data_IF_323993134100
#
_entry.id   IF_323993134100
#
_cell.length_a   1.000
_cell.length_b   1.000
_cell.length_c   1.000
_cell.angle_alpha   90.00
_cell.angle_beta   90.00
_cell.angle_gamma   90.00
#
_symmetry.space_group_name_H-M   'P 1'
#
loop_
_entity.id
_entity.type
_entity.pdbx_description
1 polymer ?
#
# COMPACT_ATOMS: atom_id res chain seq x y z
N UNK A 1 -14.05 25.10 -8.23
CA UNK A 1 -13.34 23.84 -9.30
C UNK A 1 -13.19 22.88 -7.84
N UNK A 2 -13.81 21.50 -8.63
CA UNK A 2 -13.41 20.79 -7.02
C UNK A 2 -12.32 20.31 -7.31
N UNK A 3 -11.71 20.04 -6.02
CA UNK A 3 -10.42 19.49 -6.19
C UNK A 3 -10.25 18.24 -6.18
N UNK A 4 -11.43 17.68 -6.93
CA UNK A 4 -11.39 16.39 -7.30
C UNK A 4 -10.15 16.16 -7.99
N UNK A 5 -9.96 14.81 -8.11
CA UNK A 5 -8.40 13.89 -8.95
C UNK A 5 -8.37 14.34 -10.17
N UNK A 6 -7.33 15.05 -10.40
CA UNK A 6 -6.42 15.20 -11.92
C UNK A 6 -6.90 13.70 -12.50
N UNK A 7 -7.92 13.69 -13.44
CA UNK A 7 -7.86 12.67 -14.33
C UNK A 7 -6.08 12.33 -14.58
N UNK A 8 -5.41 13.10 -14.37
CA UNK A 8 -3.81 12.53 -15.37
C UNK A 8 -3.56 12.06 -14.07
N UNK A 9 -4.04 12.05 -12.42
CA UNK A 9 -3.68 11.43 -11.89
C UNK A 9 -3.59 9.97 -11.59
N UNK A 10 -4.92 9.44 -12.04
CA UNK A 10 -5.64 8.62 -11.91
C UNK A 10 -4.53 7.48 -12.86
N UNK A 11 -4.61 8.11 -14.00
CA UNK A 11 -3.82 7.65 -15.39
C UNK A 11 -2.22 7.18 -14.88
N UNK A 12 -1.46 7.91 -13.75
CA UNK A 12 -0.52 7.07 -13.44
C UNK A 12 -0.65 6.34 -12.14
N UNK A 13 -1.62 6.07 -11.49
CA UNK A 13 -1.76 4.66 -10.85
C UNK A 13 -1.65 3.45 -11.35
N UNK A 14 -2.16 3.88 -12.15
CA UNK A 14 -2.48 1.91 -13.35
C UNK A 14 -3.43 1.16 -12.57
N UNK A 15 -4.10 0.05 -13.09
CA UNK A 15 -4.60 -0.87 -12.52
C UNK A 15 -4.52 -1.54 -11.68
N UNK A 16 -3.33 -2.15 -11.25
CA UNK A 16 -2.55 -2.62 -10.07
C UNK A 16 -2.64 -1.91 -8.85
N UNK A 17 -2.81 -0.71 -8.66
CA UNK A 17 -2.61 0.36 -7.62
C UNK A 17 -4.52 -0.17 -7.65
N UNK A 18 -5.28 0.30 -8.34
CA UNK A 18 -6.63 -0.24 -7.87
C UNK A 18 -7.24 -1.55 -7.46
N UNK A 19 -6.60 -2.31 -8.15
CA UNK A 19 -6.66 -3.76 -7.50
C UNK A 19 -6.16 -3.81 -6.25
N UNK A 20 -5.17 -3.59 -5.71
CA UNK A 20 -4.86 -3.54 -4.27
C UNK A 20 -5.19 -2.94 -3.87
N UNK A 21 -5.33 -1.54 -3.76
CA UNK A 21 -6.45 -0.73 -2.97
C UNK A 21 -5.14 -0.17 -2.07
N UNK A 22 -5.41 1.42 -1.73
CA UNK A 22 -4.87 2.15 -1.40
C UNK A 22 -4.29 1.91 0.10
N UNK A 23 -4.77 1.24 1.12
CA UNK A 23 -4.46 0.29 2.23
C UNK A 23 -2.98 -0.93 1.84
N UNK A 24 -3.69 -1.47 0.95
CA UNK A 24 -1.92 -2.52 0.24
C UNK A 24 -1.16 -1.48 0.21
N UNK A 25 -1.19 -0.50 -0.73
CA UNK A 25 -0.26 0.38 -0.86
C UNK A 25 0.99 1.00 -0.04
N UNK A 26 -0.33 1.62 0.96
CA UNK A 26 0.29 2.25 2.33
C UNK A 26 0.92 1.42 2.83
N UNK A 27 0.68 -0.35 3.10
CA UNK A 27 1.62 -1.13 3.86
C UNK A 27 3.19 -1.33 3.16
N UNK A 28 3.32 -0.86 1.73
CA UNK A 28 4.40 -1.26 0.86
C UNK A 28 5.25 0.37 1.42
N UNK A 29 4.54 1.22 1.67
CA UNK A 29 5.52 2.27 1.98
C UNK A 29 5.87 2.36 3.16
N UNK A 30 5.18 1.42 4.10
CA UNK A 30 5.46 1.39 5.62
C UNK A 30 6.68 0.63 5.41
N UNK A 31 6.33 -0.64 4.60
CA UNK A 31 8.02 -1.45 4.81
C UNK A 31 9.14 -0.71 3.99
N UNK A 32 8.91 -0.32 2.84
CA UNK A 32 10.13 0.67 2.51
C UNK A 32 10.83 1.51 3.29
N UNK A 33 10.03 2.07 4.10
CA UNK A 33 9.96 3.49 5.28
C UNK A 33 11.47 2.54 6.46
N UNK A 34 10.61 1.54 6.73
CA UNK A 34 11.60 0.89 7.95
C UNK A 34 12.94 0.56 6.92
N UNK A 35 12.86 0.38 5.91
CA UNK A 35 14.09 -0.36 5.21
C UNK A 35 13.79 -0.41 3.78
N UNK A 36 15.12 -0.50 2.68
CA UNK A 36 15.20 -0.61 1.49
C UNK A 36 14.84 -2.40 1.55
N UNK A 37 14.09 -2.40 0.36
CA UNK A 37 13.56 -4.13 0.55
C UNK A 37 13.63 -5.15 -1.29
N UNK A 38 13.93 -5.92 -0.81
CA UNK A 38 13.65 -6.66 -2.01
C UNK A 38 12.16 -6.87 -2.56
N UNK A 39 11.93 -7.38 -3.69
CA UNK A 39 10.15 -7.57 -4.19
C UNK A 39 9.72 -8.93 -3.37
N UNK A 40 10.36 -9.94 -2.95
CA UNK A 40 9.58 -11.00 -2.08
C UNK A 40 9.61 -10.61 -0.51
N UNK A 41 10.47 -9.62 -0.54
CA UNK A 41 10.72 -9.06 1.05
C UNK A 41 9.18 -8.63 1.09
N UNK A 42 8.98 -7.31 0.41
CA UNK A 42 7.62 -6.65 0.23
C UNK A 42 6.67 -7.72 0.28
N UNK A 43 6.75 -8.69 -0.82
CA UNK A 43 5.55 -9.98 -0.73
C UNK A 43 5.42 -10.58 0.31
N UNK A 44 6.30 -10.84 1.62
CA UNK A 44 6.37 -11.93 2.47
C UNK A 44 5.37 -10.82 3.37
N UNK A 45 5.72 -9.72 3.07
CA UNK A 45 5.31 -8.54 4.11
C UNK A 45 3.34 -8.33 4.54
N UNK A 46 3.31 -8.23 3.27
CA UNK A 46 2.02 -8.02 2.39
C UNK A 46 1.26 -9.28 2.81
N UNK A 47 1.74 -10.29 3.13
CA UNK A 47 1.17 -11.60 3.47
C UNK A 47 0.55 -11.68 4.67
N UNK A 48 1.80 -11.20 5.61
CA UNK A 48 1.66 -10.95 7.00
C UNK A 48 0.42 -10.03 7.18
N UNK A 49 0.35 -9.45 6.46
CA UNK A 49 -0.56 -8.12 6.75
C UNK A 49 -2.36 -8.41 5.91
N UNK A 50 -2.30 -9.85 5.93
CA UNK A 50 -3.18 -10.58 5.05
C UNK A 50 -3.81 -10.27 3.45
N UNK A 51 -2.57 -9.66 3.01
CA UNK A 51 -3.20 -9.40 1.71
C UNK A 51 -2.85 -10.20 0.59
N UNK A 52 -3.77 -11.48 0.46
CA UNK A 52 -4.14 -12.71 -0.05
C UNK A 52 -3.57 -12.15 -1.60
N UNK A 53 -3.78 -11.39 -2.28
CA UNK A 53 -3.43 -11.07 -3.63
C UNK A 53 -2.09 -11.32 -4.20
N UNK A 54 -1.11 -10.80 -3.09
CA UNK A 54 0.26 -10.47 -3.32
C UNK A 54 1.02 -12.43 -3.23
N UNK A 55 -0.03 -12.97 -2.74
CA UNK A 55 0.65 -14.87 -3.21
C UNK A 55 -0.44 -15.59 -4.19
N UNK A 56 -1.77 -15.06 -4.50
CA UNK A 56 -2.24 -15.57 -5.74
C UNK A 56 -1.74 -15.13 -7.40
N UNK A 57 -1.46 -14.03 -7.19
CA UNK A 57 -0.48 -13.58 -7.89
C UNK A 57 0.45 -12.80 -8.32
N UNK A 58 1.58 -13.38 -8.20
CA UNK A 58 2.83 -12.75 -7.46
C UNK A 58 3.42 -11.76 -8.94
N UNK A 59 3.22 -11.91 -10.02
CA UNK A 59 3.52 -10.76 -11.51
C UNK A 59 2.11 -9.52 -10.63
N UNK A 60 1.16 -9.93 -10.12
CA UNK A 60 0.69 -8.79 -9.77
C UNK A 60 1.14 -7.70 -9.30
N UNK A 61 1.65 -8.09 -7.99
CA UNK A 61 2.90 -7.43 -7.28
C UNK A 61 4.13 -6.52 -7.85
N UNK A 62 4.57 -7.57 -8.39
CA UNK A 62 5.60 -6.67 -9.09
C UNK A 62 5.26 -5.76 -10.24
N UNK A 63 4.13 -5.78 -10.86
CA UNK A 63 3.64 -4.72 -11.94
C UNK A 63 2.86 -3.69 -11.08
N UNK A 64 2.81 -3.72 -9.60
CA UNK A 64 2.58 -2.56 -9.26
C UNK A 64 3.27 -2.06 -8.47
N UNK A 65 4.62 -2.55 -8.06
CA UNK A 65 5.91 -1.55 -7.93
C UNK A 65 6.66 -0.98 -9.05
N UNK A 66 5.84 -1.29 -10.01
CA UNK A 66 6.67 -0.18 -11.23
C UNK A 66 5.65 0.31 -11.63
N UNK A 67 4.41 0.71 -11.24
CA UNK A 67 3.60 1.63 -11.67
C UNK A 67 4.14 2.51 -10.14
N UNK A 68 4.06 1.87 -9.00
CA UNK A 68 4.55 2.74 -7.82
C UNK A 68 6.15 3.75 -8.16
N UNK A 69 6.70 2.79 -8.65
CA UNK A 69 7.94 3.57 -9.34
C UNK A 69 7.75 5.03 -10.69
N UNK A 70 6.79 4.22 -11.57
CA UNK A 70 6.44 5.55 -12.55
C UNK A 70 6.00 6.48 -11.61
N UNK A 71 4.94 6.15 -10.65
CA UNK A 71 4.70 7.56 -10.28
C UNK A 71 5.15 8.33 -8.97
N UNK A 72 6.70 7.41 -9.35
CA UNK A 72 7.62 8.41 -7.67
C UNK A 72 7.75 8.40 -6.89
N UNK A 73 6.92 7.28 -5.92
CA UNK A 73 6.65 7.03 -5.07
C UNK A 73 7.98 6.24 -4.37
N UNK A 74 8.76 5.18 -5.31
CA UNK A 74 9.85 4.22 -5.16
C UNK A 74 9.99 4.51 -5.93
N UNK A 75 11.55 4.11 -5.66
CA UNK A 75 12.62 3.89 -6.65
C UNK A 75 13.07 2.84 -6.70
N UNK A 76 14.31 2.22 -7.85
CA UNK A 76 14.98 0.80 -7.44
C UNK A 76 16.13 0.92 -8.19
N UNK A 77 17.34 -0.03 -7.58
CA UNK A 77 18.29 -0.33 -8.25
C UNK A 77 18.42 -1.78 -8.54
N UNK A 78 19.43 -2.21 -9.43
CA UNK A 78 19.39 -3.78 -9.58
C UNK A 78 20.73 -3.98 -8.36
N UNK A 79 20.64 -5.10 -7.52
CA UNK A 79 21.53 -5.83 -6.88
C UNK A 79 22.07 -6.92 -7.54
N UNK A 80 23.34 -7.03 -7.80
CA UNK A 80 24.22 -7.97 -9.04
C UNK A 80 25.52 -8.24 -7.94
N UNK A 81 25.23 -8.08 -6.57
CA UNK A 81 26.67 -8.39 -6.42
C UNK A 81 26.39 -9.80 -5.71
N UNK A 82 25.37 -10.71 -5.71
CA UNK A 82 25.50 -12.17 -5.34
C UNK A 82 25.60 -13.02 -6.69
N UNK A 83 25.13 -14.29 -6.65
CA UNK A 83 25.67 -15.03 -7.47
C UNK A 83 24.79 -15.86 -8.43
N UNK A 84 23.26 -15.28 -7.76
CA UNK A 84 22.02 -15.19 -8.72
C UNK A 84 21.96 -14.33 -9.18
N UNK A 85 20.44 -14.62 -10.08
CA UNK A 85 20.29 -13.46 -11.00
C UNK A 85 19.82 -12.22 -10.35
N UNK A 86 20.25 -11.02 -11.14
CA UNK A 86 20.11 -9.70 -10.46
C UNK A 86 18.91 -9.67 -10.21
N UNK A 87 18.93 -8.91 -8.98
CA UNK A 87 17.50 -8.19 -7.89
C UNK A 87 17.23 -6.88 -7.94
N UNK A 88 15.92 -6.67 -7.67
CA UNK A 88 15.72 -5.32 -7.95
C UNK A 88 15.63 -4.83 -5.91
N UNK A 89 15.77 -3.94 -6.00
CA UNK A 89 15.91 -3.18 -4.56
C UNK A 89 15.18 -2.00 -4.57
N UNK A 90 14.03 -1.98 -3.64
CA UNK A 90 13.64 -0.82 -3.78
C UNK A 90 13.56 0.17 -2.87
N UNK A 91 13.46 1.21 -2.71
CA UNK A 91 13.83 2.30 -1.81
C UNK A 91 12.38 3.47 -1.91
N UNK A 92 12.45 3.99 -0.59
CA UNK A 92 11.15 5.31 -0.72
C UNK A 92 11.32 6.15 -1.10
N UNK A 93 10.82 6.71 -1.85
CA UNK A 93 11.47 8.70 -2.37
C UNK A 93 11.19 9.37 -1.37
N UNK A 94 11.66 10.73 -1.30
CA UNK A 94 11.08 11.73 -0.80
C UNK A 94 9.33 11.86 -0.64
N UNK A 95 8.83 11.80 -2.10
CA UNK A 95 7.78 11.87 -2.68
C UNK A 95 7.19 11.08 -1.75
N UNK A 96 7.21 9.78 -1.63
CA UNK A 96 6.97 8.32 -1.26
C UNK A 96 6.76 8.69 0.58
N UNK A 97 8.03 9.32 0.97
CA UNK A 97 7.49 9.74 2.14
C UNK A 97 6.33 10.55 2.81
N UNK A 98 6.29 12.07 1.94
CA UNK A 98 4.91 12.48 1.88
C UNK A 98 3.66 11.63 2.02
N UNK A 99 3.61 11.24 0.97
CA UNK A 99 2.52 10.20 0.81
C UNK A 99 2.43 9.40 1.63
N UNK A 100 3.45 8.61 2.74
CA UNK A 100 3.24 8.28 3.74
C UNK A 100 2.72 8.63 4.68
N UNK A 101 2.79 9.55 5.02
CA UNK A 101 2.60 10.62 6.10
C UNK A 101 1.11 10.84 6.12
N UNK A 102 0.51 11.15 4.76
CA UNK A 102 -0.82 11.66 4.20
C UNK A 102 -1.43 9.94 4.63
N UNK A 103 -0.96 8.85 4.33
CA UNK A 103 -1.51 7.28 4.38
C UNK A 103 -1.87 7.53 5.77
N UNK A 104 -1.00 7.69 6.57
CA UNK A 104 -1.26 7.37 8.23
C UNK A 104 -2.22 8.33 8.66
N UNK A 105 -2.74 9.88 8.42
CA UNK A 105 -3.51 10.91 8.66
C UNK A 105 -4.74 9.87 8.17
N UNK A 106 -5.44 9.44 7.00
CA UNK A 106 -5.86 8.85 6.13
C UNK A 106 -6.26 7.23 7.19
N UNK A 107 -5.38 7.04 7.72
CA UNK A 107 -5.93 5.58 8.60
C UNK A 107 -6.18 5.80 9.66
N UNK A 108 -5.81 7.10 10.33
CA UNK A 108 -6.38 7.29 11.36
C UNK A 108 -7.81 7.65 11.50
N UNK A 109 -8.17 8.57 10.57
CA UNK A 109 -9.61 8.95 10.24
C UNK A 109 -10.57 7.86 9.78
N UNK A 110 -9.90 6.46 9.22
CA UNK A 110 -10.64 5.41 9.19
C UNK A 110 -11.11 4.66 10.21
N UNK A 111 -9.45 4.33 11.13
CA UNK A 111 -9.06 3.93 12.51
C UNK A 111 -11.14 4.36 13.50
N UNK A 112 -11.03 5.86 13.38
CA UNK A 112 -12.41 6.39 14.12
C UNK A 112 -13.62 5.97 13.57
N UNK A 113 -13.63 6.17 12.39
CA UNK A 113 -15.02 5.71 11.93
C UNK A 113 -15.71 4.39 12.48
N UNK A 114 -14.29 3.33 12.23
CA UNK A 114 -14.54 1.51 12.39
C UNK A 114 -15.03 1.81 13.91
N UNK A 115 -14.08 2.43 14.80
CA UNK A 115 -14.48 2.57 16.34
C UNK A 115 -15.68 2.77 16.62
N UNK A 116 -16.33 4.16 15.87
CA UNK A 116 -17.89 5.18 15.75
C UNK A 116 -18.81 3.85 15.49
N UNK A 117 -18.67 3.00 14.51
CA UNK A 117 -18.91 2.14 13.98
C UNK A 117 -19.55 1.14 14.79
N UNK A 118 -18.85 0.13 15.65
CA UNK A 118 -18.79 -0.65 16.26
C UNK A 118 -19.65 -0.34 17.72
N UNK A 119 -19.27 1.13 18.37
CA UNK A 119 -19.88 1.50 19.48
C UNK A 119 -21.36 1.78 19.00
N UNK A 120 -21.81 2.27 17.96
CA UNK A 120 -23.39 2.11 17.08
C UNK A 120 -24.03 1.05 17.37
N UNK A 121 -23.05 -0.27 16.40
CA UNK A 121 -23.48 -1.39 16.74
C UNK A 121 -23.36 -2.01 17.79
N UNK A 122 -22.76 -2.10 19.07
CA UNK A 122 -23.17 -2.38 20.29
C UNK A 122 -24.24 -2.36 21.15
N UNK A 123 -24.42 -0.62 20.88
CA UNK A 123 -25.90 -0.10 21.37
C UNK A 123 -26.71 -0.82 20.62
N UNK A 124 -26.92 -0.77 19.44
CA UNK A 124 -28.23 -1.55 18.71
C UNK A 124 -28.15 -3.09 19.36
N UNK A 125 -27.28 -3.98 19.61
CA UNK A 125 -27.25 -5.29 20.00
C UNK A 125 -28.02 -5.33 21.64
N UNK A 126 -27.37 -4.56 22.25
CA UNK A 126 -27.83 -3.67 24.46
C UNK A 126 -29.27 -3.86 24.14
N UNK A 127 -30.01 -2.85 22.99
CA UNK A 127 -31.03 -2.83 22.94
C UNK A 127 -32.34 -4.01 22.18
N UNK A 128 -31.44 -4.77 21.66
CA UNK A 128 -32.85 -5.77 21.25
C UNK A 128 -33.10 -6.82 22.55
N UNK A 129 -34.56 -6.91 23.07
CA UNK A 129 -35.06 -7.38 23.97
C UNK A 129 -34.42 -8.75 23.50
N UNK A 130 -34.26 -9.61 24.52
CA UNK A 130 -33.57 -11.09 24.49
C UNK A 130 -34.55 -12.08 24.46
#
# INVERSE_FOLDING_TARGET
MPLGEDPRHKSLLGAEFERFGRAAVSFILIVLAERPSYGYEIRRRLEEFGYQRATSDPGALYRLLRELEAAGSITSTWDVAGTGPARRYYTLTDQGQDELQLAAAHMATIKRRAEHFLELYATLKAEVPA
#
